data_IF_906927390351
#
_entry.id   IF_906927390351
#
_cell.length_a   1.000
_cell.length_b   1.000
_cell.length_c   1.000
_cell.angle_alpha   90.00
_cell.angle_beta   90.00
_cell.angle_gamma   90.00
#
_symmetry.space_group_name_H-M   'P 1'
#
loop_
_entity.id
_entity.type
_entity.pdbx_description
1 polymer ?
#
# COMPACT_ATOMS: atom_id res chain seq x y z
N UNK A 1 -29.63 -52.50 22.63
CA UNK A 1 -28.39 -52.34 21.42
C UNK A 1 -28.79 -50.61 22.02
N UNK A 2 -27.78 -49.48 21.77
CA UNK A 2 -27.20 -49.04 20.79
C UNK A 2 -27.52 -48.28 20.21
N UNK A 3 -27.41 -46.50 19.95
CA UNK A 3 -25.94 -45.87 20.23
C UNK A 3 -26.67 -44.30 20.59
N UNK A 4 -24.94 -43.85 21.25
CA UNK A 4 -24.64 -42.60 21.71
C UNK A 4 -25.34 -42.22 20.00
N UNK A 5 -25.30 -40.23 20.41
CA UNK A 5 -24.94 -39.07 19.92
C UNK A 5 -25.69 -37.83 20.42
N UNK A 6 -25.29 -36.94 21.57
CA UNK A 6 -25.54 -35.71 21.60
C UNK A 6 -24.50 -34.99 21.74
N UNK A 7 -23.35 -35.02 21.33
CA UNK A 7 -22.65 -34.04 21.09
C UNK A 7 -22.03 -32.63 20.49
N UNK A 8 -22.04 -31.52 20.44
CA UNK A 8 -21.63 -30.80 19.40
C UNK A 8 -22.76 -30.04 18.36
N UNK A 9 -23.60 -29.07 18.62
CA UNK A 9 -24.04 -27.86 17.68
C UNK A 9 -23.27 -26.68 17.34
N UNK A 10 -22.10 -27.03 18.35
CA UNK A 10 -21.45 -25.50 18.81
C UNK A 10 -20.26 -25.61 17.66
N UNK A 11 -20.09 -26.80 16.93
CA UNK A 11 -18.51 -26.65 16.11
C UNK A 11 -19.15 -26.12 14.87
N UNK A 12 -20.17 -26.21 13.97
CA UNK A 12 -20.63 -25.65 12.51
C UNK A 12 -21.21 -23.89 12.86
N UNK A 13 -21.60 -23.62 14.16
CA UNK A 13 -20.96 -22.02 14.51
C UNK A 13 -20.23 -21.03 14.45
N UNK A 14 -18.81 -22.43 15.38
CA UNK A 14 -17.41 -21.94 15.29
C UNK A 14 -16.81 -21.54 13.77
N UNK A 15 -17.25 -22.65 13.09
CA UNK A 15 -16.23 -22.68 11.57
C UNK A 15 -16.70 -21.37 10.95
N UNK A 16 -17.98 -21.42 11.14
CA UNK A 16 -18.33 -19.82 10.24
C UNK A 16 -18.04 -18.96 10.43
N UNK A 17 -17.82 -18.18 11.92
CA UNK A 17 -17.40 -17.31 12.67
C UNK A 17 -15.34 -16.85 12.33
N UNK A 18 -14.87 -18.11 12.21
CA UNK A 18 -13.30 -17.99 11.51
C UNK A 18 -13.99 -18.06 10.33
N UNK A 19 -14.69 -18.73 9.11
CA UNK A 19 -14.76 -18.18 7.93
C UNK A 19 -14.94 -17.05 7.99
N UNK A 20 -15.97 -16.37 8.21
CA UNK A 20 -16.22 -14.53 7.96
C UNK A 20 -14.76 -13.93 8.59
N UNK A 21 -13.73 -14.19 9.49
CA UNK A 21 -12.69 -13.14 10.01
C UNK A 21 -11.94 -13.20 8.78
N UNK A 22 -11.77 -14.77 8.26
CA UNK A 22 -10.30 -15.00 7.26
C UNK A 22 -10.89 -14.45 5.21
N UNK A 23 -12.07 -14.42 5.45
CA UNK A 23 -12.58 -13.94 4.38
C UNK A 23 -11.94 -12.22 3.89
N UNK A 24 -11.72 -11.52 4.61
CA UNK A 24 -11.11 -9.99 4.36
C UNK A 24 -9.68 -10.10 3.99
N UNK A 25 -9.20 -10.80 4.62
CA UNK A 25 -8.21 -11.10 3.78
C UNK A 25 -7.52 -11.26 2.77
N UNK A 26 -8.00 -11.82 1.87
CA UNK A 26 -7.53 -12.48 0.87
C UNK A 26 -7.63 -11.39 -0.38
N UNK A 27 -8.15 -10.54 0.35
CA UNK A 27 -8.00 -8.88 -1.04
C UNK A 27 -7.00 -8.29 -0.97
N UNK A 28 -5.83 -8.19 -0.01
CA UNK A 28 -4.75 -7.84 0.29
C UNK A 28 -3.33 -8.54 -0.67
N UNK A 29 -3.05 -7.85 -1.54
CA UNK A 29 -2.04 -8.42 -2.58
C UNK A 29 -0.58 -7.82 -2.49
N UNK A 30 0.60 -8.78 -1.87
CA UNK A 30 1.73 -8.29 -2.30
C UNK A 30 2.01 -7.60 -3.36
N UNK A 31 2.82 -6.63 -4.08
CA UNK A 31 2.88 -6.11 -5.05
C UNK A 31 4.40 -6.94 -5.80
N UNK A 32 4.02 -7.74 -6.35
CA UNK A 32 6.19 -8.76 -6.74
C UNK A 32 6.62 -7.20 -7.49
N UNK A 33 6.12 -6.37 -8.22
CA UNK A 33 6.72 -5.77 -9.46
C UNK A 33 6.96 -4.54 -8.58
N UNK A 34 7.62 -4.22 -7.71
CA UNK A 34 8.08 -2.68 -7.35
C UNK A 34 9.55 -2.92 -7.83
N UNK A 35 9.86 -1.33 -8.29
CA UNK A 35 11.10 -0.58 -8.27
C UNK A 35 11.33 0.22 -7.04
N UNK A 36 12.73 -0.09 -6.57
CA UNK A 36 13.16 1.59 -6.45
C UNK A 36 14.04 2.31 -7.02
N UNK A 37 13.19 3.67 -7.10
CA UNK A 37 13.55 4.68 -8.43
C UNK A 37 15.17 4.65 -8.01
N UNK A 38 16.19 5.20 -8.32
CA UNK A 38 17.48 5.00 -7.84
C UNK A 38 17.66 6.54 -8.63
N UNK A 39 17.55 7.60 -7.74
CA UNK A 39 18.50 8.60 -7.43
C UNK A 39 19.70 8.67 -7.32
N UNK A 40 20.24 9.76 -7.22
CA UNK A 40 22.17 10.06 -7.45
C UNK A 40 22.26 9.97 -5.47
N UNK A 41 21.15 9.75 -4.77
CA UNK A 41 21.22 9.85 -3.24
C UNK A 41 20.42 8.32 -2.72
N UNK A 42 21.44 7.82 -1.80
CA UNK A 42 20.38 6.46 -1.22
C UNK A 42 19.52 7.17 -0.30
N UNK A 43 18.08 6.70 -0.76
CA UNK A 43 16.96 7.20 -0.12
C UNK A 43 16.52 7.09 1.63
N UNK A 44 16.33 7.66 2.29
CA UNK A 44 16.33 7.38 3.59
C UNK A 44 15.31 6.33 4.64
N UNK A 45 15.01 6.01 3.36
CA UNK A 45 14.08 4.53 3.77
C UNK A 45 14.44 3.39 2.59
N UNK A 46 14.60 2.33 2.83
CA UNK A 46 15.08 1.29 2.14
C UNK A 46 13.19 0.18 2.07
N UNK A 47 13.14 0.04 1.14
CA UNK A 47 11.20 -0.68 0.88
C UNK A 47 12.07 -1.68 1.09
N UNK A 48 11.18 -2.71 1.70
CA UNK A 48 11.20 -4.14 1.49
C UNK A 48 10.18 -5.14 1.03
N UNK A 49 8.88 -4.20 1.07
CA UNK A 49 7.68 -4.81 0.50
C UNK A 49 6.49 -3.65 0.52
N UNK A 50 5.60 -3.50 -0.78
CA UNK A 50 4.37 -2.92 -1.32
C UNK A 50 3.57 -3.96 -1.11
N UNK A 51 1.82 -3.69 -0.01
CA UNK A 51 1.17 -4.35 -0.37
C UNK A 51 0.16 -2.94 -1.14
N UNK A 52 -1.07 -3.31 -2.16
CA UNK A 52 -1.81 -2.86 -1.69
C UNK A 52 -3.21 -3.56 -1.69
N UNK A 53 -4.44 -2.62 -1.95
CA UNK A 53 -5.24 -3.16 -1.21
C UNK A 53 -6.45 -2.25 -1.71
N UNK A 54 -7.53 -2.51 -2.67
CA UNK A 54 -7.69 -4.02 -3.27
C UNK A 54 -6.45 -4.28 -4.46
N UNK A 55 -6.49 -5.19 -5.03
CA UNK A 55 -5.78 -5.97 -5.61
C UNK A 55 -6.59 -7.28 -6.44
N UNK A 56 -7.08 -7.31 -7.74
CA UNK A 56 -6.29 -6.17 -8.69
C UNK A 56 -6.78 -5.06 -8.69
N UNK A 57 -6.68 -4.12 -9.03
CA UNK A 57 -7.22 -2.59 -9.02
C UNK A 57 -8.62 -2.69 -9.99
N UNK A 58 -9.77 -2.04 -9.19
CA UNK A 58 -10.83 -1.73 -10.29
C UNK A 58 -10.44 -0.47 -10.45
N UNK A 59 -11.05 -0.23 -11.28
CA UNK A 59 -11.02 0.98 -12.27
C UNK A 59 -11.96 2.05 -11.41
N UNK A 60 -12.14 3.27 -11.13
CA UNK A 60 -12.37 3.89 -9.98
C UNK A 60 -12.51 3.58 -8.93
N UNK A 61 -12.08 2.79 -8.36
CA UNK A 61 -12.28 2.44 -6.63
C UNK A 61 -10.93 2.86 -6.38
N UNK A 62 -10.83 3.37 -4.67
CA UNK A 62 -9.91 3.86 -3.95
C UNK A 62 -9.02 2.80 -3.70
N UNK A 63 -7.67 3.13 -3.65
CA UNK A 63 -6.30 2.25 -3.26
C UNK A 63 -5.99 2.59 -1.93
N UNK A 64 -5.67 1.58 -1.49
CA UNK A 64 -4.80 1.54 -0.11
C UNK A 64 -3.65 1.09 -0.40
N UNK A 65 -2.21 2.00 -0.38
CA UNK A 65 -0.47 1.04 -0.38
C UNK A 65 -0.34 1.50 0.71
N UNK A 66 0.31 0.25 1.39
CA UNK A 66 1.11 -0.26 2.87
C UNK A 66 2.46 -0.39 2.04
N UNK A 67 3.07 0.34 2.77
CA UNK A 67 5.08 0.18 2.42
C UNK A 67 5.20 -0.30 3.62
N UNK A 68 6.37 -1.32 3.24
CA UNK A 68 6.82 -1.48 4.90
C UNK A 68 8.47 -1.42 3.94
N UNK A 69 9.37 -1.19 5.24
CA UNK A 69 10.23 -1.13 5.67
C UNK A 69 11.15 -0.48 6.47
N UNK A 70 12.84 0.07 5.90
CA UNK A 70 13.41 0.18 6.90
C UNK A 70 14.03 1.27 7.12
N UNK A 71 14.44 1.92 8.19
CA UNK A 71 15.66 3.36 8.11
C UNK A 71 16.72 3.40 8.90
N UNK A 72 18.22 3.69 8.59
CA UNK A 72 18.99 3.80 9.35
C UNK A 72 19.54 5.11 10.18
N UNK A 73 18.69 5.93 10.07
CA UNK A 73 18.73 7.47 10.50
C UNK A 73 17.49 8.02 10.93
N UNK A 74 17.49 8.59 11.96
CA UNK A 74 16.38 9.39 12.31
C UNK A 74 15.52 10.56 11.10
N UNK A 75 14.48 9.86 11.02
CA UNK A 75 14.13 11.16 10.20
C UNK A 75 12.98 12.45 10.50
N UNK A 76 13.52 13.65 10.45
CA UNK A 76 12.76 14.83 11.44
C UNK A 76 11.58 15.30 11.33
N UNK A 77 10.82 15.77 11.63
CA UNK A 77 9.19 16.27 11.51
C UNK A 77 9.12 16.91 10.03
N UNK A 78 10.30 17.18 9.62
CA UNK A 78 9.43 18.33 8.37
C UNK A 78 10.18 17.64 7.08
N UNK A 79 9.65 15.67 7.38
CA UNK A 79 10.21 15.18 6.02
C UNK A 79 8.80 14.65 5.18
N UNK A 80 9.05 15.02 3.87
CA UNK A 80 7.93 15.01 2.80
C UNK A 80 8.10 13.59 2.16
N UNK A 81 6.51 13.32 1.97
CA UNK A 81 6.23 12.14 0.97
C UNK A 81 5.90 12.65 -0.58
N UNK A 82 6.13 11.82 -1.44
CA UNK A 82 5.26 12.37 -2.44
C UNK A 82 4.80 10.80 -3.02
N UNK A 83 3.67 11.21 -3.38
CA UNK A 83 3.64 9.73 -4.50
C UNK A 83 2.36 10.16 -5.58
N UNK A 84 3.46 9.76 -6.63
CA UNK A 84 3.10 9.82 -7.75
C UNK A 84 2.38 8.58 -8.80
N UNK A 85 1.63 8.88 -9.49
CA UNK A 85 0.91 7.78 -10.50
C UNK A 85 1.84 8.43 -11.95
N UNK A 86 1.78 7.46 -12.47
CA UNK A 86 2.46 7.64 -14.04
C UNK A 86 1.29 6.37 -14.77
N UNK A 87 0.88 6.99 -15.65
CA UNK A 87 0.15 6.34 -17.01
C UNK A 87 1.27 6.75 -17.81
N UNK A 88 1.49 5.44 -18.52
CA UNK A 88 1.42 5.42 -20.33
C UNK A 88 0.35 4.77 -21.44
N UNK A 89 -0.42 6.16 -21.21
CA UNK A 89 -0.88 6.07 -22.59
C UNK A 89 -0.62 6.01 -23.75
N UNK A 90 -0.84 5.67 -24.71
CA UNK A 90 -0.90 5.54 -26.16
C UNK A 90 -2.51 6.49 -26.76
N UNK A 91 -1.81 7.67 -27.23
CA UNK A 91 -3.20 8.14 -27.78
C UNK A 91 -3.12 8.09 -28.99
N UNK A 92 -3.00 7.52 -30.08
CA UNK A 92 -2.76 7.14 -31.01
C UNK A 92 -1.72 7.21 -31.73
N UNK A 93 -0.77 7.96 -32.33
CA UNK A 93 0.72 7.54 -32.84
C UNK A 93 1.49 8.64 -31.14
N UNK A 94 1.31 8.60 -30.42
CA UNK A 94 2.20 9.42 -29.61
C UNK A 94 2.10 8.45 -28.16
N UNK A 95 2.63 8.59 -27.39
CA UNK A 95 2.64 8.20 -25.71
C UNK A 95 2.96 9.47 -25.07
N UNK A 96 1.86 9.22 -24.03
CA UNK A 96 1.55 10.33 -22.94
C UNK A 96 1.97 9.58 -21.87
N UNK A 97 2.55 10.30 -21.62
CA UNK A 97 3.21 10.12 -19.62
C UNK A 97 2.97 10.90 -18.82
N UNK A 98 1.64 10.96 -18.72
CA UNK A 98 0.82 11.73 -17.39
C UNK A 98 1.89 11.24 -15.78
N UNK A 99 2.01 12.64 -14.85
CA UNK A 99 2.51 11.40 -13.53
C UNK A 99 1.49 12.65 -12.92
N UNK A 100 0.52 12.30 -12.00
CA UNK A 100 -0.01 12.99 -11.25
C UNK A 100 0.65 12.20 -9.71
N UNK A 101 1.03 13.85 -9.17
CA UNK A 101 1.71 13.52 -7.71
C UNK A 101 0.86 14.37 -6.94
N UNK A 102 1.02 13.61 -5.31
CA UNK A 102 0.35 14.26 -4.24
C UNK A 102 1.47 14.19 -3.36
N UNK A 103 1.34 15.45 -2.21
CA UNK A 103 2.43 15.43 -1.57
C UNK A 103 1.50 15.69 0.06
N UNK A 104 2.47 14.79 1.01
CA UNK A 104 1.73 14.54 2.45
C UNK A 104 2.85 15.19 3.25
N UNK A 105 3.13 15.16 4.26
CA UNK A 105 3.79 15.26 5.45
C UNK A 105 4.05 13.45 6.10
N UNK A 106 5.57 13.51 6.13
CA UNK A 106 5.97 12.11 6.34
C UNK A 106 4.98 11.52 8.11
N UNK A 107 4.63 12.41 8.87
CA UNK A 107 4.66 12.63 10.13
C UNK A 107 2.39 12.60 10.41
N UNK A 108 1.89 13.13 8.88
CA UNK A 108 0.73 12.78 8.93
C UNK A 108 0.06 11.34 8.89
N UNK A 109 1.05 10.43 8.63
CA UNK A 109 1.10 9.11 8.10
C UNK A 109 1.80 8.20 8.93
N UNK A 110 2.78 8.74 9.84
CA UNK A 110 3.28 7.88 10.71
C UNK A 110 3.89 9.18 11.92
N UNK A 111 4.23 8.11 13.35
CA UNK A 111 4.67 9.20 14.22
C UNK A 111 6.37 10.04 14.24
N UNK A 112 6.44 11.17 14.18
CA UNK A 112 7.24 11.92 14.37
C UNK A 112 8.03 12.38 15.52
N UNK A 113 9.02 12.46 15.59
CA UNK A 113 10.48 11.86 14.82
C UNK A 113 10.54 10.32 14.46
N UNK A 114 10.74 10.12 13.31
CA UNK A 114 10.97 8.32 12.55
C UNK A 114 12.16 8.23 13.45
N UNK A 115 11.78 7.45 14.90
CA UNK A 115 13.30 6.19 15.26
C UNK A 115 13.99 5.71 13.99
N UNK A 116 15.60 5.01 14.16
CA UNK A 116 15.70 4.24 13.14
C UNK A 116 14.95 2.48 13.31
N UNK A 117 14.55 1.78 12.41
CA UNK A 117 14.41 1.23 12.94
C UNK A 117 13.42 0.04 11.88
N UNK A 118 12.60 -0.52 11.68
CA UNK A 118 10.90 -0.69 10.94
C UNK A 118 10.28 -0.14 10.91
N UNK A 119 9.34 0.39 9.70
CA UNK A 119 8.42 1.10 9.28
C UNK A 119 7.95 0.85 8.86
N UNK A 120 6.59 0.91 8.53
CA UNK A 120 5.13 0.94 8.13
C UNK A 120 4.74 2.02 7.65
N UNK A 121 5.03 2.36 5.92
CA UNK A 121 3.68 3.50 5.76
C UNK A 121 2.41 3.26 5.12
N UNK A 122 1.02 3.75 5.86
CA UNK A 122 0.02 3.07 5.59
C UNK A 122 -0.45 4.70 4.34
N UNK A 123 -0.90 4.38 3.17
CA UNK A 123 -2.06 5.69 2.59
C UNK A 123 -2.91 4.93 2.10
N UNK A 124 -3.64 5.74 2.88
CA UNK A 124 -5.51 5.26 2.44
C UNK A 124 -5.92 7.15 1.73
N UNK A 125 -6.62 6.46 0.98
CA UNK A 125 -7.19 7.47 -0.22
C UNK A 125 -6.35 8.25 -0.71
N UNK A 126 -5.46 8.60 -1.23
CA UNK A 126 -4.40 9.55 -1.06
C UNK A 126 -4.70 9.69 -3.52
N UNK A 127 -5.48 9.09 -3.78
CA UNK A 127 -6.28 8.91 -5.49
C UNK A 127 -7.41 9.04 -5.10
N UNK A 128 -7.90 9.97 -5.95
CA UNK A 128 -9.21 10.24 -6.25
C UNK A 128 -9.94 8.43 -7.32
N UNK A 129 -11.05 8.10 -7.48
CA UNK A 129 -11.22 7.19 -8.31
C UNK A 129 -10.82 7.40 -9.98
N UNK A 130 -11.07 8.72 -10.37
CA UNK A 130 -10.70 9.33 -11.80
C UNK A 130 -9.39 9.49 -12.15
N UNK A 131 -8.28 9.39 -10.80
CA UNK A 131 -6.75 9.33 -10.92
C UNK A 131 -6.66 7.75 -11.42
N UNK A 132 -7.00 7.32 -11.02
CA UNK A 132 -6.68 5.58 -11.31
C UNK A 132 -7.25 5.16 -12.78
N UNK A 133 -8.03 5.60 -13.65
CA UNK A 133 -8.63 4.94 -14.44
C UNK A 133 -7.73 4.77 -15.87
N UNK A 134 -6.05 5.05 -15.51
CA UNK A 134 -5.28 4.98 -16.94
C UNK A 134 -4.01 4.49 -16.16
N UNK A 135 -3.99 4.08 -15.07
CA UNK A 135 -2.44 3.85 -14.38
C UNK A 135 -1.75 1.94 -14.90
N UNK A 136 -0.52 2.43 -14.81
CA UNK A 136 0.29 1.26 -15.19
C UNK A 136 1.72 1.42 -14.49
N UNK A 137 1.69 2.29 -13.82
CA UNK A 137 2.85 2.52 -12.47
C UNK A 137 2.11 3.19 -11.63
N UNK A 138 2.76 2.80 -10.12
CA UNK A 138 2.89 3.97 -9.03
C UNK A 138 4.51 3.89 -8.73
N UNK A 139 4.68 5.57 -8.59
CA UNK A 139 6.13 5.83 -8.28
C UNK A 139 6.13 6.64 -6.77
N UNK A 140 7.27 6.26 -5.55
CA UNK A 140 6.64 7.00 -4.54
C UNK A 140 7.84 7.30 -4.10
N UNK A 141 8.50 8.91 -3.67
CA UNK A 141 9.66 9.34 -3.36
C UNK A 141 9.35 10.02 -2.11
N UNK A 142 10.67 9.90 -1.28
CA UNK A 142 10.71 10.56 -0.52
C UNK A 142 11.92 10.89 0.19
N UNK A 143 11.82 12.67 0.48
CA UNK A 143 12.48 13.48 0.33
C UNK A 143 12.23 14.31 1.93
N UNK A 144 13.25 14.92 2.41
CA UNK A 144 13.38 15.88 3.30
C UNK A 144 13.42 17.09 3.05
N UNK A 145 12.60 18.10 3.02
CA UNK A 145 12.68 19.36 3.38
C UNK A 145 13.70 19.33 3.86
N UNK A 146 14.96 20.59 3.68
CA UNK A 146 15.91 21.26 4.82
C UNK A 146 16.21 22.79 4.61
#
# INVERSE_FOLDING_TARGET
>A
MAISHDLQPLLPFHLLLVSLFVLPAIFAASVSDFRICQNFKEPPIKVNAVEVSPYPFTSGTNANFTITGFTSQEIPNDAEVSVGLTSDGTLGTGSLVTTLKRYSSLCDITSCPVTPGSIVLAFSNIFIPQDLLHLIGVSILFYTIN
#
